data_IF_443951860572
#
_entry.id   IF_443951860572
#
_cell.length_a   1.000
_cell.length_b   1.000
_cell.length_c   1.000
_cell.angle_alpha   90.00
_cell.angle_beta   90.00
_cell.angle_gamma   90.00
#
_symmetry.space_group_name_H-M   'P 1'
#
loop_
_entity.id
_entity.type
_entity.pdbx_description
1 polymer ?
#
# COMPACT_ATOMS: atom_id res chain seq x y z
N UNK A 1 -7.07 -23.06 -7.12
CA UNK A 1 -7.65 -21.98 -7.67
C UNK A 1 -9.20 -22.28 -8.10
N UNK A 2 -9.51 -22.28 -9.56
CA UNK A 2 -10.74 -22.41 -9.98
C UNK A 2 -11.41 -23.23 -9.08
N UNK A 3 -11.26 -24.65 -8.66
CA UNK A 3 -12.26 -25.00 -7.56
C UNK A 3 -12.96 -24.51 -6.44
N UNK A 4 -11.72 -23.96 -5.74
CA UNK A 4 -12.32 -23.13 -4.66
C UNK A 4 -12.67 -21.87 -4.93
N UNK A 5 -12.22 -21.43 -5.87
CA UNK A 5 -13.29 -20.35 -6.51
C UNK A 5 -15.07 -20.80 -7.05
N UNK A 6 -15.35 -21.75 -7.98
CA UNK A 6 -16.18 -22.37 -7.43
C UNK A 6 -17.22 -22.39 -6.48
N UNK A 7 -16.61 -22.81 -5.45
CA UNK A 7 -17.11 -22.59 -4.02
C UNK A 7 -17.49 -21.73 -3.72
N UNK A 8 -16.98 -20.38 -4.23
CA UNK A 8 -17.02 -18.83 -3.00
C UNK A 8 -15.92 -19.14 -2.15
N UNK A 9 -15.06 -19.87 -2.05
CA UNK A 9 -13.91 -19.84 -0.97
C UNK A 9 -12.85 -19.23 -1.78
N UNK A 10 -12.82 -17.69 -1.52
CA UNK A 10 -11.81 -16.55 -2.19
C UNK A 10 -10.73 -16.66 -1.77
N UNK A 11 -10.38 -17.22 -0.35
CA UNK A 11 -9.22 -16.93 0.35
C UNK A 11 -7.93 -18.00 -0.37
N UNK A 12 -8.57 -19.07 -0.24
CA UNK A 12 -7.97 -20.16 -1.17
C UNK A 12 -7.74 -20.44 -2.06
N UNK A 13 -8.92 -19.90 -3.18
CA UNK A 13 -8.39 -19.62 -3.83
C UNK A 13 -7.73 -18.77 -4.59
N UNK A 14 -7.30 -17.81 -4.14
CA UNK A 14 -6.43 -16.41 -3.83
C UNK A 14 -4.79 -17.03 -3.58
N UNK A 15 -5.03 -17.64 -2.76
CA UNK A 15 -3.73 -18.18 -2.07
C UNK A 15 -3.23 -19.26 -3.29
N UNK A 16 -4.34 -20.19 -3.41
CA UNK A 16 -3.71 -20.95 -4.40
C UNK A 16 -3.02 -20.85 -5.53
N UNK A 17 -3.42 -19.42 -6.47
CA UNK A 17 -2.92 -18.68 -7.64
C UNK A 17 -1.61 -17.86 -6.94
N UNK A 18 -1.65 -17.12 -6.05
CA UNK A 18 0.01 -16.57 -5.10
C UNK A 18 0.89 -17.91 -5.23
N UNK A 19 0.58 -19.13 -4.70
CA UNK A 19 1.46 -20.24 -4.02
C UNK A 19 2.36 -20.82 -6.14
N UNK A 20 1.05 -20.67 -6.67
CA UNK A 20 1.39 -21.14 -7.79
C UNK A 20 2.32 -20.28 -8.92
N UNK A 21 1.93 -19.10 -8.54
CA UNK A 21 3.20 -17.78 -8.76
C UNK A 21 4.02 -17.64 -8.50
N UNK A 22 4.17 -18.20 -7.25
CA UNK A 22 5.83 -18.09 -6.57
C UNK A 22 6.80 -19.42 -7.03
N UNK A 23 6.07 -20.70 -6.63
CA UNK A 23 6.89 -21.94 -7.14
C UNK A 23 6.60 -21.50 -9.06
N UNK A 24 6.35 -20.66 -9.55
CA UNK A 24 6.67 -20.80 -10.97
C UNK A 24 8.21 -19.86 -11.26
N UNK A 25 7.97 -18.87 -10.68
CA UNK A 25 9.09 -17.67 -10.78
C UNK A 25 10.37 -18.66 -9.76
N UNK A 26 10.13 -19.30 -8.66
CA UNK A 26 11.25 -19.46 -8.21
C UNK A 26 12.25 -21.24 -8.97
N UNK A 27 10.90 -21.76 -10.01
CA UNK A 27 11.17 -22.90 -10.63
C UNK A 27 11.80 -22.42 -12.34
N UNK A 28 11.94 -21.28 -12.38
CA UNK A 28 12.08 -20.33 -13.79
C UNK A 28 11.02 -21.09 -14.56
N UNK A 29 9.79 -21.49 -14.23
CA UNK A 29 9.17 -22.19 -15.17
C UNK A 29 8.29 -20.72 -16.31
N UNK A 30 8.03 -21.35 -17.58
CA UNK A 30 7.08 -20.77 -18.44
C UNK A 30 5.47 -21.05 -17.74
N UNK A 31 5.26 -19.90 -17.92
CA UNK A 31 3.40 -19.83 -18.06
C UNK A 31 2.61 -18.50 -18.31
N UNK A 32 1.25 -18.74 -18.65
CA UNK A 32 0.20 -17.22 -18.58
C UNK A 32 0.45 -16.40 -17.47
N UNK A 33 1.49 -15.56 -17.39
CA UNK A 33 1.87 -14.25 -16.59
C UNK A 33 0.37 -13.54 -16.22
N UNK A 34 -0.02 -13.30 -17.35
CA UNK A 34 -1.56 -12.11 -17.56
C UNK A 34 -2.62 -13.11 -16.89
N UNK A 35 -2.90 -14.44 -17.37
CA UNK A 35 -3.76 -15.59 -16.57
C UNK A 35 -3.62 -15.24 -15.22
N UNK A 36 -2.47 -15.75 -14.25
CA UNK A 36 -2.67 -15.92 -13.14
C UNK A 36 -2.77 -14.42 -12.65
N UNK A 37 -1.84 -13.80 -13.04
CA UNK A 37 -2.29 -12.42 -12.49
C UNK A 37 -3.72 -11.91 -12.02
N UNK A 38 -4.30 -12.03 -13.65
CA UNK A 38 -5.78 -10.97 -13.69
C UNK A 38 -6.43 -12.65 -12.09
N UNK A 39 -6.13 -13.64 -12.43
CA UNK A 39 -6.62 -14.51 -11.15
C UNK A 39 -6.67 -13.82 -9.64
N UNK A 40 -4.92 -13.76 -9.34
CA UNK A 40 -4.48 -12.56 -8.53
C UNK A 40 -5.14 -11.40 -8.01
N UNK A 41 -5.62 -11.00 -8.85
CA UNK A 41 -5.98 -9.53 -8.37
C UNK A 41 -7.35 -9.48 -8.25
N UNK A 42 -7.91 -9.99 -9.11
CA UNK A 42 -9.42 -10.25 -9.23
C UNK A 42 -10.06 -10.74 -7.80
N UNK A 43 -9.22 -11.83 -7.18
CA UNK A 43 -8.81 -12.47 -5.74
C UNK A 43 -9.39 -11.65 -4.79
N UNK A 44 -8.05 -10.64 -4.98
CA UNK A 44 -7.41 -9.85 -4.07
C UNK A 44 -8.71 -8.38 -3.51
N UNK A 45 -9.08 -8.09 -4.66
CA UNK A 45 -10.21 -7.34 -5.00
C UNK A 45 -11.59 -7.34 -4.93
N UNK A 46 -12.06 -8.94 -4.65
CA UNK A 46 -12.98 -9.58 -4.26
C UNK A 46 -13.17 -9.26 -2.37
N UNK A 47 -12.06 -10.09 -2.11
CA UNK A 47 -11.75 -10.09 -0.30
C UNK A 47 -11.99 -8.73 0.18
N UNK A 48 -11.42 -7.95 -0.58
CA UNK A 48 -10.95 -6.38 -0.22
C UNK A 48 -12.75 -5.48 -0.08
N UNK A 49 -13.77 -5.70 -1.17
CA UNK A 49 -14.48 -5.58 -1.38
C UNK A 49 -15.35 -6.03 -0.14
N UNK A 50 -15.45 -7.62 0.00
CA UNK A 50 -15.78 -7.57 1.57
C UNK A 50 -15.41 -7.23 2.85
N UNK A 51 -14.24 -7.45 3.06
CA UNK A 51 -13.54 -6.45 3.96
C UNK A 51 -14.08 -4.94 4.23
N UNK A 52 -14.40 -4.60 2.98
CA UNK A 52 -15.07 -3.21 3.30
C UNK A 52 -16.04 -2.96 3.66
N UNK A 53 -16.74 -3.76 3.08
CA UNK A 53 -18.55 -4.28 3.71
C UNK A 53 -18.04 -4.57 5.68
N UNK A 54 -17.78 -5.30 5.61
CA UNK A 54 -17.38 -5.94 7.11
C UNK A 54 -16.67 -5.16 7.99
N UNK A 55 -16.18 -3.75 7.34
CA UNK A 55 -15.46 -2.37 8.06
C UNK A 55 -14.06 -3.44 8.34
N UNK A 56 -13.04 -4.37 7.30
CA UNK A 56 -11.85 -4.48 7.62
C UNK A 56 -11.18 -3.86 6.42
N UNK A 57 -11.19 -2.41 7.14
CA UNK A 57 -10.40 -1.65 6.06
C UNK A 57 -9.06 -1.35 5.73
N UNK A 58 -8.54 -2.06 6.87
CA UNK A 58 -7.03 -2.41 6.84
C UNK A 58 -6.80 -3.31 5.82
N UNK A 59 -7.47 -4.35 6.15
CA UNK A 59 -6.50 -5.76 5.55
C UNK A 59 -7.35 -5.33 3.61
N UNK A 60 -8.25 -4.62 3.77
CA UNK A 60 -9.03 -4.56 2.69
C UNK A 60 -8.06 -3.42 1.60
N UNK A 61 -7.43 -2.53 2.37
CA UNK A 61 -6.42 -1.38 2.07
C UNK A 61 -4.75 -1.98 1.74
N UNK A 62 -4.69 -2.96 2.57
CA UNK A 62 -3.30 -3.79 2.44
C UNK A 62 -3.55 -4.70 0.54
N UNK A 63 -4.41 -5.49 1.00
CA UNK A 63 -5.03 -6.42 -0.18
C UNK A 63 -5.03 -5.59 -1.76
N UNK A 64 -5.38 -4.31 -2.11
CA UNK A 64 -5.24 -3.12 -2.63
C UNK A 64 -4.43 -2.60 -3.34
N UNK A 65 -3.19 -2.60 -2.37
CA UNK A 65 -1.43 -2.27 -2.42
C UNK A 65 -1.28 -3.31 -3.07
N UNK A 66 -1.29 -4.80 -2.56
CA UNK A 66 -0.65 -6.20 -3.03
C UNK A 66 -0.99 -6.32 -4.52
N UNK A 67 -2.55 -6.10 -4.65
CA UNK A 67 -3.08 -5.99 -6.28
C UNK A 67 -1.92 -5.04 -6.93
N UNK A 68 -1.69 -4.04 -6.43
CA UNK A 68 -0.81 -2.47 -7.07
C UNK A 68 0.66 -3.09 -7.25
N UNK A 69 0.68 -3.77 -6.76
CA UNK A 69 2.59 -4.17 -7.02
C UNK A 69 2.19 -5.48 -7.92
N UNK A 70 1.39 -6.76 -7.71
CA UNK A 70 1.11 -7.58 -9.11
C UNK A 70 0.97 -6.91 -10.32
N UNK A 71 0.31 -5.65 -10.37
CA UNK A 71 -0.78 -5.05 -11.91
C UNK A 71 1.03 -4.18 -12.41
N UNK A 72 1.69 -3.93 -11.37
CA UNK A 72 3.13 -3.03 -11.88
C UNK A 72 4.36 -3.74 -12.17
N UNK A 73 4.15 -5.28 -12.23
CA UNK A 73 4.57 -6.51 -12.97
C UNK A 73 4.52 -6.59 -14.00
N UNK A 74 3.66 -6.08 -14.93
CA UNK A 74 2.65 -6.36 -15.90
C UNK A 74 3.55 -5.21 -17.13
N UNK A 75 4.18 -5.55 -18.13
CA UNK A 75 4.85 -4.96 -19.34
C UNK A 75 3.87 -3.90 -19.94
N UNK A 76 2.46 -4.28 -19.92
CA UNK A 76 1.29 -3.47 -20.49
C UNK A 76 0.68 -2.62 -19.26
N UNK A 77 0.82 -2.48 -17.67
CA UNK A 77 0.44 -1.74 -17.07
C UNK A 77 -0.15 -0.49 -17.54
N UNK A 78 -1.70 -0.17 -17.70
CA UNK A 78 -1.94 0.72 -18.13
C UNK A 78 -2.83 1.62 -16.99
N UNK A 79 -1.16 2.86 -16.81
CA UNK A 79 -0.59 4.23 -16.27
C UNK A 79 -2.23 4.55 -15.12
N UNK A 80 -3.40 4.48 -15.90
CA UNK A 80 -4.88 5.18 -15.55
C UNK A 80 -4.93 4.16 -14.59
N UNK A 81 -5.24 3.04 -14.56
CA UNK A 81 -5.85 1.78 -13.80
C UNK A 81 -5.16 2.14 -12.23
N UNK A 82 -3.45 1.62 -12.61
CA UNK A 82 -2.64 2.10 -11.37
C UNK A 82 -3.17 3.17 -10.38
N UNK A 83 -2.85 4.19 -11.19
CA UNK A 83 -3.55 5.87 -10.47
C UNK A 83 -4.83 5.88 -9.80
N UNK A 84 -5.57 4.84 -10.34
CA UNK A 84 -7.10 5.07 -9.84
C UNK A 84 -7.43 4.08 -7.90
N UNK A 85 -6.46 3.24 -8.76
CA UNK A 85 -5.94 2.38 -7.29
C UNK A 85 -5.58 2.92 -6.32
N UNK A 86 -4.50 3.42 -6.10
CA UNK A 86 -3.51 4.32 -5.56
C UNK A 86 -4.34 5.89 -4.51
N UNK A 87 -5.17 6.36 -5.78
CA UNK A 87 -5.93 7.20 -4.94
C UNK A 87 -6.97 6.89 -3.99
N UNK A 88 -7.36 5.41 -4.21
CA UNK A 88 -8.32 5.05 -2.97
C UNK A 88 -8.06 4.37 -1.79
N UNK A 89 -6.19 3.89 -2.17
CA UNK A 89 -5.47 3.88 -0.96
C UNK A 89 -6.22 4.44 0.70
N UNK A 90 -5.62 6.14 0.18
CA UNK A 90 -5.76 6.98 1.14
C UNK A 90 -6.98 6.65 1.63
N UNK A 91 -8.58 6.84 1.24
CA UNK A 91 -10.02 6.73 1.83
C UNK A 91 -9.70 4.69 2.84
N UNK A 92 -9.05 4.57 2.53
CA UNK A 92 -9.61 2.91 2.77
C UNK A 92 -8.56 3.14 4.65
N UNK A 93 -7.36 3.40 4.01
CA UNK A 93 -6.73 3.39 5.38
C UNK A 93 -6.77 4.26 6.39
N UNK A 94 -7.22 5.95 5.99
CA UNK A 94 -8.02 6.72 7.04
C UNK A 94 -9.53 6.10 7.40
N UNK A 95 -10.49 5.16 6.83
CA UNK A 95 -10.98 4.94 7.48
C UNK A 95 -10.49 3.48 8.46
N UNK A 96 -9.60 2.96 8.14
CA UNK A 96 -9.05 2.15 9.06
C UNK A 96 -8.18 2.82 10.60
N UNK A 97 -7.42 3.61 10.24
CA UNK A 97 -7.08 4.71 11.54
C UNK A 97 -8.14 4.97 12.28
N UNK A 98 -9.36 5.24 11.64
CA UNK A 98 -10.59 6.04 13.06
C UNK A 98 -11.07 4.91 13.13
N UNK A 99 -10.89 3.65 13.42
CA UNK A 99 -11.57 2.07 13.72
C UNK A 99 -11.12 2.22 14.92
N UNK A 100 -11.92 2.75 16.50
CA UNK A 100 -11.02 2.18 17.70
C UNK A 100 -10.74 1.06 18.33
N UNK A 101 -11.41 -0.14 17.37
CA UNK A 101 -11.17 -1.46 17.66
C UNK A 101 -10.03 -2.24 17.11
N UNK A 102 -8.47 -1.47 16.64
CA UNK A 102 -7.33 -2.11 16.26
C UNK A 102 -6.51 -1.59 16.99
N UNK A 103 -5.48 -2.25 17.20
CA UNK A 103 -4.21 -1.87 18.26
C UNK A 103 -3.68 -0.62 17.90
N UNK A 104 -3.32 0.32 18.35
CA UNK A 104 -2.34 1.81 18.44
C UNK A 104 -1.46 1.41 17.47
N UNK A 105 -0.39 0.25 17.25
CA UNK A 105 0.48 0.11 16.06
C UNK A 105 -0.15 0.39 15.10
N UNK A 106 -1.45 -0.53 14.35
CA UNK A 106 -1.96 -0.01 13.40
C UNK A 106 -3.21 1.00 12.92
N UNK A 107 -3.45 1.18 14.26
CA UNK A 107 -3.61 2.83 14.01
C UNK A 107 -2.60 3.98 13.57
N UNK A 108 -1.55 3.93 14.34
CA UNK A 108 -0.20 5.01 13.74
C UNK A 108 -0.17 4.51 12.00
N UNK A 109 0.08 3.13 11.71
CA UNK A 109 0.49 2.94 10.59
C UNK A 109 -0.36 3.10 9.32
N UNK A 110 -1.82 3.16 9.90
CA UNK A 110 -2.82 3.06 8.79
C UNK A 110 -2.84 4.55 8.69
N UNK A 111 -2.70 5.77 9.69
CA UNK A 111 -2.84 7.23 9.57
C UNK A 111 -1.26 7.35 8.43
N UNK A 112 0.02 6.62 8.48
CA UNK A 112 1.02 7.11 7.90
C UNK A 112 1.28 6.98 5.95
N UNK A 113 0.36 5.60 5.93
CA UNK A 113 0.02 4.80 4.52
C UNK A 113 -1.09 6.15 4.20
N UNK A 114 -2.11 6.35 4.82
CA UNK A 114 -3.14 7.42 4.57
C UNK A 114 -2.05 8.60 4.46
N UNK A 115 -1.52 9.10 4.83
CA UNK A 115 -0.39 10.41 4.65
C UNK A 115 -0.10 10.48 3.64
N UNK A 116 1.13 9.34 2.92
CA UNK A 116 1.83 9.20 1.78
C UNK A 116 0.79 8.99 1.05
N UNK A 117 -0.12 8.15 1.45
CA UNK A 117 -1.38 8.16 -0.20
C UNK A 117 -1.49 9.79 -0.32
N UNK A 118 -1.95 10.27 0.82
CA UNK A 118 -2.93 12.12 0.14
C UNK A 118 -1.50 12.76 -0.45
N UNK A 119 0.05 12.46 -0.46
CA UNK A 119 0.71 13.10 -0.93
C UNK A 119 1.19 12.72 -2.28
N UNK A 120 1.03 10.90 -2.63
CA UNK A 120 1.19 10.37 -4.03
C UNK A 120 -0.22 11.25 -4.59
N UNK A 121 -0.85 11.53 -4.10
CA UNK A 121 -2.25 12.19 -4.92
C UNK A 121 -2.26 13.68 -5.00
N UNK A 122 -1.48 14.36 -4.81
CA UNK A 122 -1.20 16.04 -4.50
C UNK A 122 -1.67 16.37 -3.13
N UNK A 123 -2.24 16.24 -2.67
CA UNK A 123 -2.73 16.64 -1.59
C UNK A 123 -2.03 16.90 -0.63
N UNK A 124 -1.22 17.71 -0.08
CA UNK A 124 -0.03 17.99 0.88
C UNK A 124 -0.44 18.63 1.78
N UNK A 125 -2.07 19.39 1.76
CA UNK A 125 -2.44 19.72 3.08
C UNK A 125 -3.43 18.56 3.95
N UNK A 126 -4.17 18.18 3.22
CA UNK A 126 -5.09 16.93 3.65
C UNK A 126 -4.00 16.01 4.08
N UNK A 127 -2.56 15.52 3.72
CA UNK A 127 -1.44 15.01 4.09
C UNK A 127 -0.92 15.32 5.91
N UNK A 128 -1.11 16.50 5.84
CA UNK A 128 -0.61 17.02 6.76
C UNK A 128 -1.83 16.95 8.30
N UNK A 129 -3.20 17.36 7.33
CA UNK A 129 -4.12 17.23 8.68
C UNK A 129 -4.37 15.65 8.81
N UNK A 130 -4.26 14.55 8.13
CA UNK A 130 -4.13 13.09 8.34
C UNK A 130 -3.23 12.70 9.47
N UNK A 131 -2.06 13.01 9.24
CA UNK A 131 -1.28 12.37 10.37
C UNK A 131 -1.06 13.31 11.75
N UNK A 132 -1.45 14.41 11.54
CA UNK A 132 -1.87 15.64 12.90
C UNK A 132 -2.60 14.86 13.60
N UNK A 133 -3.82 13.98 13.07
CA UNK A 133 -4.99 13.58 13.61
C UNK A 133 -4.39 12.11 14.91
N UNK A 134 -3.32 12.06 14.77
CA UNK A 134 -2.72 10.97 15.92
C UNK A 134 -2.24 11.60 17.26
N UNK A 135 -3.28 11.69 18.60
CA UNK A 135 -2.72 12.28 19.26
C UNK A 135 -2.00 12.40 20.81
N UNK A 136 -2.05 10.59 20.49
CA UNK A 136 -0.96 10.12 21.39
C UNK A 136 0.71 10.92 21.22
N UNK A 137 1.32 10.79 22.06
CA UNK A 137 2.70 11.40 22.34
C UNK A 137 3.27 10.00 22.66
N UNK A 138 4.11 9.69 21.64
CA UNK A 138 5.43 8.73 21.13
C UNK A 138 6.51 8.91 19.95
N UNK A 139 7.85 8.42 20.73
CA UNK A 139 8.70 8.89 19.67
C UNK A 139 8.79 8.65 18.68
N UNK A 140 7.96 7.22 18.29
CA UNK A 140 7.66 6.49 16.87
C UNK A 140 6.72 7.32 16.28
N UNK A 141 5.39 8.07 16.56
CA UNK A 141 4.51 8.55 16.04
C UNK A 141 5.30 10.14 15.48
N UNK A 142 6.42 10.83 16.49
CA UNK A 142 7.32 12.18 16.02
C UNK A 142 7.68 11.54 14.74
N UNK A 143 8.72 10.31 14.65
CA UNK A 143 9.85 10.55 13.57
C UNK A 143 8.60 10.26 12.62
N UNK A 144 7.76 9.55 12.40
CA UNK A 144 6.29 9.39 11.25
C UNK A 144 6.44 11.18 10.87
N UNK A 145 5.60 11.61 12.13
CA UNK A 145 5.08 12.88 11.35
C UNK A 145 5.99 13.95 10.74
N UNK A 146 7.51 13.15 11.64
CA UNK A 146 8.57 14.37 10.58
C UNK A 146 9.00 13.94 9.33
N UNK A 147 8.84 12.03 8.76
CA UNK A 147 8.75 12.13 7.24
C UNK A 147 7.67 12.46 6.62
N UNK A 148 7.07 13.02 7.09
CA UNK A 148 5.47 13.25 6.47
C UNK A 148 5.90 14.89 6.01
N UNK A 149 6.22 15.58 6.83
CA UNK A 149 6.51 17.32 6.97
C UNK A 149 8.02 17.00 5.58
N UNK A 150 8.90 16.28 6.09
CA UNK A 150 9.86 15.85 5.42
C UNK A 150 9.34 16.11 3.53
N UNK A 151 8.53 15.25 3.30
CA UNK A 151 7.90 14.76 2.15
C UNK A 151 7.25 15.87 1.60
N UNK A 152 6.37 16.30 2.26
CA UNK A 152 5.32 17.70 1.94
C UNK A 152 6.52 19.12 1.63
N UNK A 153 7.45 19.20 1.88
CA UNK A 153 8.69 20.26 1.92
C UNK A 153 9.64 20.08 0.68
N UNK A 154 9.75 18.72 0.61
CA UNK A 154 10.73 18.46 -0.88
C UNK A 154 9.38 18.57 -1.81
N UNK A 155 8.16 17.83 -1.69
CA UNK A 155 7.55 18.13 -3.17
C UNK A 155 7.06 19.49 -3.51
N UNK A 156 6.64 20.51 -2.11
CA UNK A 156 6.28 21.83 -2.20
C UNK A 156 7.62 22.39 -2.34
N UNK A 157 8.66 22.39 -2.85
CA UNK A 157 10.22 22.80 -3.65
C UNK A 157 10.27 21.93 -4.99
N UNK A 158 9.15 21.34 -5.22
CA UNK A 158 9.41 20.78 -6.91
C UNK A 158 10.52 19.80 -7.12
N UNK A 159 11.02 19.61 -5.70
CA UNK A 159 12.15 18.00 -5.76
C UNK A 159 11.37 17.04 -5.79
N UNK A 160 11.85 15.51 -5.83
CA UNK A 160 11.68 14.43 -6.20
C UNK A 160 12.21 13.66 -4.89
N UNK A 161 10.95 12.97 -3.73
CA UNK A 161 11.45 12.53 -2.61
C UNK A 161 12.38 11.00 -2.87
N UNK A 162 13.58 11.36 -2.18
CA UNK A 162 14.61 10.41 -2.39
C UNK A 162 14.70 9.43 -0.90
N UNK A 163 15.23 8.03 -0.79
CA UNK A 163 15.30 7.68 0.34
C UNK A 163 16.40 8.63 1.60
N UNK A 164 17.27 8.73 0.68
CA UNK A 164 18.17 9.74 0.88
C UNK A 164 18.01 11.22 1.53
N UNK A 165 16.92 11.78 1.12
CA UNK A 165 16.21 12.91 1.50
C UNK A 165 15.82 12.61 3.27
N UNK A 166 15.54 11.39 3.81
CA UNK A 166 15.33 11.39 5.19
C UNK A 166 16.68 11.13 5.53
N UNK A 167 16.85 11.66 7.05
CA UNK A 167 18.14 11.56 8.02
C UNK A 167 18.08 9.93 8.30
N UNK A 168 19.26 9.50 8.58
CA UNK A 168 19.64 7.96 9.04
C UNK A 168 18.23 7.31 9.67
N UNK A 169 17.97 7.79 10.73
CA UNK A 169 17.20 7.58 12.19
C UNK A 169 15.70 7.24 11.92
N UNK A 170 15.48 8.18 10.46
CA UNK A 170 14.05 8.27 9.95
C UNK A 170 14.16 7.23 8.62
N UNK A 171 14.98 7.11 8.04
CA UNK A 171 15.83 6.06 7.04
C UNK A 171 14.95 5.06 7.56
N UNK A 172 16.07 4.20 8.25
CA UNK A 172 15.92 3.40 9.37
C UNK A 172 14.22 2.44 9.85
N UNK A 173 13.60 3.63 9.79
CA UNK A 173 11.72 3.56 10.38
C UNK A 173 10.76 3.13 8.97
N UNK A 174 11.43 3.73 7.62
CA UNK A 174 11.05 3.93 6.62
C UNK A 174 11.46 1.87 6.05
N UNK A 175 12.66 1.77 5.74
CA UNK A 175 13.16 0.24 5.40
C UNK A 175 12.69 -1.09 6.31
N UNK A 176 11.99 -0.55 7.19
CA UNK A 176 11.32 -1.75 8.08
C UNK A 176 9.87 -1.88 8.20
N UNK A 177 9.40 -0.87 6.91
CA UNK A 177 8.11 -1.43 6.45
C UNK A 177 7.70 -1.24 5.19
N UNK A 178 7.70 -2.41 4.75
CA UNK A 178 7.61 -2.92 3.42
C UNK A 178 6.38 -2.29 2.86
N UNK A 179 5.10 -1.76 3.53
CA UNK A 179 4.00 -0.65 2.81
C UNK A 179 4.76 0.54 2.28
N UNK A 180 5.26 1.12 3.22
CA UNK A 180 5.63 2.51 3.25
C UNK A 180 6.90 2.40 2.68
N UNK A 181 7.74 1.82 2.26
CA UNK A 181 8.88 1.31 1.09
C UNK A 181 8.33 1.44 -0.05
N UNK A 182 6.81 0.40 -0.33
CA UNK A 182 6.43 0.44 -1.68
C UNK A 182 5.59 1.70 -1.57
N UNK A 183 4.95 2.38 -1.37
CA UNK A 183 4.26 3.37 -1.64
C UNK A 183 5.27 5.05 -1.76
N UNK A 184 6.60 4.37 -0.81
CA UNK A 184 7.60 5.47 -1.39
C UNK A 184 7.85 5.55 -3.32
N UNK A 185 8.19 3.95 -3.21
CA UNK A 185 8.81 3.56 -4.71
C UNK A 185 7.83 4.61 -5.75
N UNK A 186 6.41 4.62 -5.56
CA UNK A 186 5.28 5.08 -6.55
C UNK A 186 5.77 6.71 -6.67
N UNK A 187 6.29 7.21 -6.14
CA UNK A 187 7.14 8.84 -6.62
C UNK A 187 7.78 8.78 -7.57
N UNK A 188 7.87 9.53 -8.39
CA UNK A 188 8.74 9.41 -9.88
C UNK A 188 10.28 9.98 -9.29
N UNK A 189 11.26 9.12 -9.61
CA UNK A 189 12.47 9.24 -9.60
C UNK A 189 13.38 8.91 -8.02
N UNK A 190 12.67 7.91 -7.09
CA UNK A 190 12.25 7.05 -6.31
C UNK A 190 13.30 6.12 -6.25
N UNK A 191 14.85 6.49 -5.98
CA UNK A 191 15.94 5.29 -5.99
C UNK A 191 16.24 4.59 -4.71
N UNK A 192 16.61 3.90 -4.78
CA UNK A 192 17.15 2.38 -3.47
C UNK A 192 18.93 2.65 -3.89
N UNK A 193 19.85 3.27 -2.97
CA UNK A 193 21.10 2.74 -3.55
C UNK A 193 21.57 1.51 -2.40
#
# INVERSE_FOLDING_TARGET
GDNYWKIDNLNESTESYLNAYDMAVEGNLEFNRFGIFNQIIRGLNKIAEEGLKNKQFFTAATLILEGIKFYEQLEDAKDFLLREMVKNLYRYYYKAANLKKIGESHIVHSYVLASISCILNGKLDKAWEVISEIDFEDNTVEKYKKIIKIMINTISEGKEVELNSFPYNLRRLIESSEEIMYLLKLFRGFKIY
#
